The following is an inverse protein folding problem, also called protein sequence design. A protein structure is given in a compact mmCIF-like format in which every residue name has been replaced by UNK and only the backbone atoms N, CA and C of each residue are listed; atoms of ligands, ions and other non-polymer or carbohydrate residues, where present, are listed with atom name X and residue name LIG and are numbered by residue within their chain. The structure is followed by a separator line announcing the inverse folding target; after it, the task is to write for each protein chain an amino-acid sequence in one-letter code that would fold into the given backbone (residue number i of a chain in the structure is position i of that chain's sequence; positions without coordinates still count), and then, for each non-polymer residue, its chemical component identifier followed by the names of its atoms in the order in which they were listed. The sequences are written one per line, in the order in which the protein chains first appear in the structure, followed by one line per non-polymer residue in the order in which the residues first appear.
data_IF_399395453347
#
_entry.id   IF_399395453347
#
_cell.length_a   1.000
_cell.length_b   1.000
_cell.length_c   1.000
_cell.angle_alpha   90.00
_cell.angle_beta   90.00
_cell.angle_gamma   90.00
#
_symmetry.space_group_name_H-M   'P 1'
#
loop_
_entity.id
_entity.type
_entity.pdbx_description
1 polymer ?
#
# COMPACT_ATOMS: atom_id res chain seq x y z
N UNK A 1 -7.85 19.63 22.66
CA UNK A 1 -8.28 19.03 21.68
C UNK A 1 -7.30 18.06 21.37
N UNK A 2 -7.67 16.79 21.74
CA UNK A 2 -7.18 15.51 20.98
C UNK A 2 -7.70 15.38 19.59
N UNK A 3 -6.11 15.61 18.84
CA UNK A 3 -5.70 15.30 17.22
C UNK A 3 -5.59 13.86 16.91
N UNK A 4 -6.37 13.04 16.70
CA UNK A 4 -6.57 11.78 15.67
C UNK A 4 -5.29 11.38 14.56
N UNK A 5 -4.51 10.19 14.67
CA UNK A 5 -3.37 10.29 13.85
C UNK A 5 -4.26 9.27 12.96
N UNK A 6 -4.15 8.46 11.72
CA UNK A 6 -4.94 7.72 10.97
C UNK A 6 -3.60 7.88 9.45
N UNK A 7 -3.42 6.34 10.06
CA UNK A 7 -2.06 6.36 8.86
C UNK A 7 -3.05 5.22 7.41
N UNK A 8 -2.97 4.75 6.41
CA UNK A 8 -3.33 3.62 5.24
C UNK A 8 -2.36 3.51 4.51
N UNK A 9 -2.09 2.67 4.04
CA UNK A 9 -1.35 1.85 2.92
C UNK A 9 -2.06 2.11 1.62
N UNK A 10 -1.63 2.29 0.47
CA UNK A 10 -2.14 2.38 -1.05
C UNK A 10 -1.30 2.15 -1.79
N UNK A 11 -2.15 1.22 -3.09
CA UNK A 11 -1.42 1.08 -4.47
C UNK A 11 -1.54 2.52 -5.33
N UNK A 12 -0.19 3.18 -5.57
CA UNK A 12 -0.64 4.25 -6.69
C UNK A 12 0.17 4.25 -7.86
N UNK A 13 -0.92 3.59 -8.96
CA UNK A 13 -0.85 3.26 -10.07
C UNK A 13 -0.98 5.17 -10.99
N UNK A 14 -0.06 5.29 -12.33
CA UNK A 14 -0.49 5.82 -12.67
C UNK A 14 -1.97 5.39 -14.07
N UNK A 15 -2.26 6.47 -14.80
CA UNK A 15 -3.51 5.89 -15.34
C UNK A 15 -3.17 5.36 -16.57
N UNK A 16 -1.63 4.88 -17.01
CA UNK A 16 -1.10 4.05 -18.29
C UNK A 16 -0.72 2.77 -18.03
N UNK A 17 -1.18 2.37 -16.63
CA UNK A 17 -0.44 1.30 -15.44
C UNK A 17 -0.90 -0.07 -16.39
N UNK A 18 -0.26 -1.04 -17.04
CA UNK A 18 -0.57 -2.11 -17.82
C UNK A 18 -0.29 -3.22 -16.73
N UNK A 19 0.90 -3.24 -16.34
CA UNK A 19 1.91 -4.69 -15.65
C UNK A 19 2.72 -3.85 -14.94
N UNK A 20 3.00 -4.82 -14.38
CA UNK A 20 4.47 -5.17 -12.67
C UNK A 20 4.13 -4.59 -11.72
N UNK A 21 5.16 -4.38 -10.78
CA UNK A 21 4.68 -3.88 -9.35
C UNK A 21 4.00 -2.51 -9.05
N UNK A 22 3.36 -2.48 -8.27
CA UNK A 22 2.57 -1.17 -8.34
C UNK A 22 3.13 -0.52 -7.09
N UNK A 23 3.30 0.67 -6.52
CA UNK A 23 4.15 1.56 -5.91
C UNK A 23 3.41 1.73 -4.64
N UNK A 24 3.57 1.10 -2.95
CA UNK A 24 2.99 1.58 -2.30
C UNK A 24 2.87 2.89 -1.23
N UNK A 25 1.89 3.68 -1.72
CA UNK A 25 2.31 5.05 -1.15
C UNK A 25 1.57 5.23 0.74
N UNK A 26 1.82 5.86 1.53
CA UNK A 26 1.76 6.07 2.42
C UNK A 26 0.70 7.52 3.09
N UNK A 27 -0.79 7.27 3.37
CA UNK A 27 -1.35 8.84 3.61
C UNK A 27 -1.33 8.52 5.43
N UNK A 28 -0.81 10.11 5.38
CA UNK A 28 -0.89 9.89 7.24
C UNK A 28 -1.85 11.41 7.43
N UNK A 29 -2.56 11.11 8.35
CA UNK A 29 -3.79 12.41 8.45
C UNK A 29 -3.65 12.40 10.18
N UNK A 30 -3.81 14.09 10.32
CA UNK A 30 -3.77 14.32 11.73
C UNK A 30 -4.24 15.24 11.20
N UNK A 31 -5.30 15.39 12.58
CA UNK A 31 -6.65 16.35 13.08
C UNK A 31 -7.05 16.93 11.96
N UNK A 32 -7.15 16.45 10.74
CA UNK A 32 -7.97 16.60 9.61
C UNK A 32 -7.22 16.65 8.67
N UNK A 33 -5.95 17.12 8.79
CA UNK A 33 -5.44 17.43 7.21
C UNK A 33 -4.29 16.53 7.15
N UNK A 34 -4.01 16.30 5.60
CA UNK A 34 -3.70 14.80 4.93
C UNK A 34 -2.65 15.36 4.17
N UNK A 35 -1.46 14.44 4.61
CA UNK A 35 -0.28 14.56 3.43
C UNK A 35 0.15 12.68 2.92
N UNK A 36 0.72 13.10 1.88
CA UNK A 36 0.84 11.23 1.38
C UNK A 36 2.20 11.36 0.92
N UNK A 37 3.00 10.36 1.13
CA UNK A 37 4.81 9.96 0.64
C UNK A 37 4.79 8.49 0.25
N UNK A 38 5.79 8.30 -0.73
CA UNK A 38 6.32 7.36 -1.70
C UNK A 38 7.07 6.46 -0.18
N UNK A 39 6.72 5.16 -0.31
CA UNK A 39 7.43 3.76 0.76
C UNK A 39 8.49 3.36 0.34
N UNK A 40 8.77 3.70 -1.04
CA UNK A 40 10.18 3.12 -1.51
C UNK A 40 9.73 1.71 -1.96
N UNK A 41 8.44 1.01 -1.47
CA UNK A 41 8.18 -0.25 -1.98
C UNK A 41 7.27 -0.15 -2.71
N UNK A 42 7.24 -1.71 -3.52
CA UNK A 42 6.44 -1.69 -4.52
C UNK A 42 5.67 -3.21 -4.26
N UNK A 43 4.64 -3.87 -4.85
CA UNK A 43 3.81 -5.11 -5.13
C UNK A 43 3.56 -5.25 -5.82
N UNK A 44 3.69 -6.80 -6.41
CA UNK A 44 2.23 -7.42 -7.30
C UNK A 44 0.68 -6.55 -6.72
N UNK A 45 0.39 -6.04 -7.89
CA UNK A 45 -1.23 -5.56 -7.54
C UNK A 45 -2.05 -6.44 -7.24
N UNK A 46 -2.17 -7.91 -7.93
CA UNK A 46 -2.70 -9.33 -7.34
C UNK A 46 -2.48 -10.14 -5.95
N UNK A 47 -1.62 -9.57 -5.23
CA UNK A 47 -1.01 -9.67 -4.04
C UNK A 47 -1.76 -8.47 -2.80
N UNK A 48 -2.43 -8.10 -3.22
CA UNK A 48 -2.18 -6.65 -2.18
C UNK A 48 -3.90 -6.61 -1.69
N UNK A 49 -4.23 -6.08 -0.47
CA UNK A 49 -5.82 -6.14 0.03
C UNK A 49 -5.74 -5.03 -0.14
N UNK A 50 -6.66 -4.45 -0.16
CA UNK A 50 -6.87 -3.27 -0.21
C UNK A 50 -7.73 -2.57 0.92
N UNK A 51 -8.75 -3.79 1.60
CA UNK A 51 -9.44 -2.99 2.83
C UNK A 51 -8.58 -3.39 3.95
N UNK A 52 -7.61 -4.36 3.91
CA UNK A 52 -6.54 -4.65 4.93
C UNK A 52 -5.46 -3.68 4.85
N UNK A 53 -5.35 -2.84 3.97
CA UNK A 53 -4.21 -1.91 3.30
C UNK A 53 -2.55 -2.70 3.08
N UNK A 54 -2.94 -4.10 2.93
CA UNK A 54 -1.30 -4.62 3.68
C UNK A 54 -1.44 -5.79 2.04
N UNK A 55 0.21 -6.05 1.77
CA UNK A 55 0.16 -7.82 0.90
C UNK A 55 -0.65 -8.38 1.84
N UNK A 56 -1.38 -9.29 0.98
CA UNK A 56 -1.46 -11.05 1.32
C UNK A 56 -0.75 -11.64 1.25
N UNK A 57 0.20 -12.63 2.05
CA UNK A 57 1.27 -13.50 1.98
C UNK A 57 0.57 -15.29 1.74
N UNK A 58 0.61 -15.33 0.50
CA UNK A 58 0.27 -17.41 0.61
C UNK A 58 1.29 -17.69 0.94
N UNK A 59 1.54 -18.77 1.52
CA UNK A 59 2.98 -19.62 2.21
C UNK A 59 3.05 -20.77 1.44
N UNK A 60 2.19 -20.65 -0.37
CA UNK A 60 2.48 -21.86 -1.32
C UNK A 60 3.60 -21.87 -1.97
N UNK A 61 4.83 -21.14 -1.60
CA UNK A 61 5.68 -21.07 -2.53
C UNK A 61 7.10 -20.99 -1.42
N UNK A 62 7.67 -22.18 -0.56
CA UNK A 62 8.39 -21.94 0.45
C UNK A 62 9.32 -22.98 0.08
N UNK A 63 8.84 -23.91 -1.16
CA UNK A 63 9.58 -24.92 -1.77
C UNK A 63 9.83 -25.00 -3.16
N UNK A 64 10.62 -24.65 -3.87
CA UNK A 64 11.01 -24.02 -5.02
C UNK A 64 12.57 -23.66 -4.94
N UNK A 65 13.45 -24.59 -4.96
CA UNK A 65 14.42 -24.89 -5.58
C UNK A 65 15.78 -24.42 -4.57
#
# INVERSE_FOLDING_TARGET
MNKSLKVLFFLRTRTSYVSGPAPIYMRVTVGGDRFEMATQREVDPEKWDNKACRMVYSKKNLHAN
#
